data_IF_134409383069
#
_entry.id   IF_134409383069
#
_cell.length_a   1.000
_cell.length_b   1.000
_cell.length_c   1.000
_cell.angle_alpha   90.00
_cell.angle_beta   90.00
_cell.angle_gamma   90.00
#
_symmetry.space_group_name_H-M   'P 1'
#
loop_
_entity.id
_entity.type
_entity.pdbx_description
1 polymer ?
#
# COMPACT_ATOMS: atom_id res chain seq x y z
N UNK A 1 -4.78 25.87 -17.66
CA UNK A 1 -5.23 26.93 -18.30
C UNK A 1 -5.07 26.57 -20.11
N UNK A 2 -5.62 27.09 -20.39
CA UNK A 2 -5.99 27.10 -22.27
C UNK A 2 -5.35 28.69 -23.17
N UNK A 3 -4.74 28.49 -23.92
CA UNK A 3 -4.40 29.33 -25.17
C UNK A 3 -5.37 29.72 -25.80
N UNK A 4 -6.82 29.77 -25.49
CA UNK A 4 -8.13 30.36 -26.13
C UNK A 4 -9.42 29.46 -25.65
N UNK A 5 -10.51 30.05 -25.84
CA UNK A 5 -11.74 29.36 -25.72
C UNK A 5 -12.56 29.95 -26.54
N UNK A 6 -13.80 29.17 -26.96
CA UNK A 6 -14.70 29.31 -27.57
C UNK A 6 -15.54 30.25 -27.29
N UNK A 7 -15.88 29.95 -25.82
CA UNK A 7 -16.88 31.27 -25.47
C UNK A 7 -17.07 30.83 -23.77
N UNK A 8 -18.32 31.42 -23.36
CA UNK A 8 -18.34 31.55 -22.06
C UNK A 8 -18.19 29.99 -21.04
N UNK A 9 -19.41 28.62 -21.84
CA UNK A 9 -19.41 27.97 -21.75
C UNK A 9 -18.51 26.50 -22.33
N UNK A 10 -17.26 27.07 -22.82
CA UNK A 10 -15.84 26.06 -23.24
C UNK A 10 -14.89 26.45 -22.94
N UNK A 11 -14.70 26.93 -21.24
CA UNK A 11 -13.68 27.24 -20.36
C UNK A 11 -12.29 26.28 -19.98
N UNK A 12 -11.47 26.55 -19.88
CA UNK A 12 -10.52 25.65 -19.45
C UNK A 12 -10.46 24.75 -18.33
N UNK A 13 -11.46 25.20 -17.23
CA UNK A 13 -11.76 24.51 -16.18
C UNK A 13 -12.59 23.29 -16.88
N UNK A 14 -13.10 22.96 -17.70
CA UNK A 14 -14.43 22.21 -18.14
C UNK A 14 -13.55 21.09 -18.98
N UNK A 15 -12.55 20.94 -19.11
CA UNK A 15 -11.79 20.11 -19.60
C UNK A 15 -11.35 18.58 -18.76
N UNK A 16 -12.16 18.66 -17.58
CA UNK A 16 -11.66 17.76 -16.54
C UNK A 16 -12.33 16.31 -16.97
N UNK A 17 -11.74 14.97 -16.80
CA UNK A 17 -12.73 13.96 -17.49
C UNK A 17 -13.92 13.75 -16.51
N UNK A 18 -14.42 13.05 -17.38
CA UNK A 18 -15.91 12.91 -17.04
C UNK A 18 -17.43 13.77 -16.41
N UNK A 19 -16.46 14.96 -16.62
CA UNK A 19 -17.26 16.28 -16.46
C UNK A 19 -18.58 16.21 -17.04
N UNK A 20 -19.95 16.40 -17.14
CA UNK A 20 -21.13 16.39 -17.39
C UNK A 20 -21.61 17.83 -17.92
N UNK A 21 -21.92 17.73 -19.29
CA UNK A 21 -22.39 19.28 -19.59
C UNK A 21 -23.84 19.99 -18.57
N UNK A 22 -23.88 21.08 -18.70
CA UNK A 22 -24.81 21.56 -18.19
C UNK A 22 -25.01 23.24 -18.60
N UNK A 23 -26.58 23.64 -18.28
CA UNK A 23 -26.99 25.02 -18.89
C UNK A 23 -26.12 26.00 -18.71
N UNK A 24 -24.69 26.20 -18.65
CA UNK A 24 -23.89 26.90 -17.60
C UNK A 24 -22.56 26.17 -18.52
N UNK A 25 -21.95 25.46 -18.78
CA UNK A 25 -20.96 24.58 -19.24
C UNK A 25 -20.95 23.66 -19.93
N UNK A 26 -20.35 23.70 -21.17
CA UNK A 26 -21.04 22.91 -22.33
C UNK A 26 -19.83 21.65 -22.32
N UNK A 27 -19.38 21.10 -21.09
CA UNK A 27 -18.85 19.72 -20.84
C UNK A 27 -17.31 19.56 -21.31
N UNK A 28 -16.90 20.59 -21.97
CA UNK A 28 -15.54 20.18 -22.21
C UNK A 28 -14.98 21.18 -22.64
N UNK A 29 -13.51 21.70 -22.66
CA UNK A 29 -12.64 22.94 -22.70
C UNK A 29 -12.73 22.69 -24.95
N UNK A 30 -13.10 23.92 -25.27
CA UNK A 30 -13.00 24.39 -27.28
C UNK A 30 -12.23 25.56 -27.58
N UNK A 31 -11.69 25.26 -28.47
CA UNK A 31 -11.00 26.53 -29.16
C UNK A 31 -10.72 26.51 -30.37
N UNK A 32 -10.32 27.65 -31.07
CA UNK A 32 -9.95 27.78 -32.69
C UNK A 32 -8.04 27.26 -32.77
N UNK A 33 -7.67 27.72 -32.09
CA UNK A 33 -5.61 27.07 -32.67
C UNK A 33 -5.43 27.06 -30.85
N UNK A 34 -4.78 25.71 -30.35
CA UNK A 34 -4.96 25.83 -28.58
C UNK A 34 -4.04 24.66 -28.26
N UNK A 35 -3.17 25.03 -27.01
CA UNK A 35 -3.13 24.50 -26.17
C UNK A 35 -3.55 23.95 -24.67
N UNK A 36 -3.50 23.11 -24.12
CA UNK A 36 -4.46 22.47 -22.85
C UNK A 36 -3.56 22.75 -22.02
N UNK A 37 -3.20 23.70 -20.93
CA UNK A 37 -2.16 23.41 -19.84
C UNK A 37 -2.53 23.02 -18.45
N UNK A 38 -2.29 21.39 -18.09
CA UNK A 38 -2.17 21.42 -16.72
C UNK A 38 -0.92 21.98 -15.94
N UNK A 39 -1.55 22.22 -14.73
CA UNK A 39 -0.48 22.40 -12.96
C UNK A 39 -0.61 21.38 -12.49
N UNK A 40 0.88 20.38 -11.90
CA UNK A 40 0.55 19.73 -11.12
C UNK A 40 0.68 20.18 -10.04
N UNK A 41 1.06 21.04 -9.68
CA UNK A 41 1.27 22.36 -8.40
C UNK A 41 2.76 21.76 -8.14
N UNK A 42 3.61 20.84 -8.34
CA UNK A 42 4.85 20.32 -8.17
C UNK A 42 5.67 19.75 -9.41
N UNK A 43 6.81 19.99 -9.18
CA UNK A 43 7.48 18.48 -10.45
C UNK A 43 6.87 17.11 -10.09
N UNK A 44 6.51 16.11 -10.85
CA UNK A 44 5.65 15.09 -10.43
C UNK A 44 5.81 14.15 -11.54
N UNK A 45 6.18 12.97 -11.82
CA UNK A 45 6.47 11.87 -12.91
C UNK A 45 5.22 11.75 -13.60
N UNK A 46 5.47 11.91 -14.94
CA UNK A 46 3.81 11.94 -15.52
C UNK A 46 4.23 10.22 -16.26
N UNK A 47 3.00 9.74 -16.12
CA UNK A 47 2.98 8.08 -16.53
C UNK A 47 1.61 8.23 -17.68
N UNK A 48 0.61 8.90 -17.54
CA UNK A 48 -0.35 7.91 -18.59
C UNK A 48 -0.80 9.50 -19.13
N UNK A 49 -1.42 9.66 -20.38
CA UNK A 49 -2.55 10.55 -20.51
C UNK A 49 -3.95 9.76 -20.61
N UNK A 50 -4.95 10.33 -20.39
CA UNK A 50 -6.45 10.06 -20.93
C UNK A 50 -6.67 11.25 -21.65
N UNK A 51 -7.53 10.42 -22.46
CA UNK A 51 -8.43 11.79 -24.00
C UNK A 51 -9.84 11.57 -23.82
N UNK A 52 -10.81 11.91 -23.63
CA UNK A 52 -11.94 12.17 -24.15
C UNK A 52 -12.32 12.90 -24.82
N UNK A 53 -13.78 13.48 -25.47
CA UNK A 53 -14.42 13.61 -26.70
C UNK A 53 -15.89 14.74 -25.80
N UNK A 54 -16.25 15.55 -26.48
CA UNK A 54 -17.31 16.12 -25.76
C UNK A 54 -18.49 15.59 -25.00
N UNK A 55 -18.81 16.10 -24.00
CA UNK A 55 -19.92 15.20 -23.61
C UNK A 55 -21.20 15.53 -24.35
N UNK A 56 -22.20 14.81 -24.08
CA UNK A 56 -23.56 14.72 -24.29
C UNK A 56 -25.03 15.63 -23.53
N UNK A 57 -25.41 16.55 -23.95
CA UNK A 57 -26.21 16.90 -22.94
C UNK A 57 -27.84 16.73 -23.83
N UNK A 58 -29.30 16.23 -23.14
CA UNK A 58 -30.01 16.44 -23.70
C UNK A 58 -30.67 17.80 -23.73
N UNK A 59 -30.18 19.00 -22.55
CA UNK A 59 -30.31 20.16 -22.57
C UNK A 59 -30.54 20.76 -24.17
N UNK A 60 -29.29 20.64 -24.90
CA UNK A 60 -29.30 21.41 -25.93
C UNK A 60 -29.29 20.30 -26.96
N UNK A 61 -30.72 19.85 -27.85
CA UNK A 61 -31.20 18.88 -28.25
C UNK A 61 -30.69 19.22 -30.00
N UNK A 62 -30.42 20.41 -30.25
CA UNK A 62 -30.74 20.95 -31.33
C UNK A 62 -28.45 21.01 -31.59
N UNK A 63 -27.96 20.88 -31.21
CA UNK A 63 -26.22 21.38 -31.62
C UNK A 63 -25.40 20.26 -31.42
N UNK A 64 -24.44 19.91 -32.84
CA UNK A 64 -23.87 18.46 -32.99
C UNK A 64 -22.91 18.38 -31.82
N UNK A 65 -23.30 17.67 -31.30
CA UNK A 65 -22.59 17.32 -30.13
C UNK A 65 -21.20 16.05 -30.18
N UNK A 66 -21.24 15.87 -32.05
CA UNK A 66 -19.87 15.42 -32.37
C UNK A 66 -18.46 15.44 -32.84
N UNK A 67 -18.41 16.11 -31.16
CA UNK A 67 -16.49 16.92 -31.73
C UNK A 67 -15.99 16.55 -30.61
N UNK A 68 -14.83 15.58 -30.79
CA UNK A 68 -13.22 15.19 -30.31
C UNK A 68 -12.11 15.42 -30.81
N UNK A 69 -11.02 15.57 -30.41
CA UNK A 69 -9.66 15.43 -31.21
C UNK A 69 -9.05 13.96 -31.39
N UNK A 70 -8.66 14.10 -32.95
CA UNK A 70 -8.20 12.64 -33.32
C UNK A 70 -6.47 12.43 -33.24
N UNK A 71 -5.96 13.67 -32.59
CA UNK A 71 -4.24 13.40 -32.20
C UNK A 71 -3.75 14.29 -31.83
N UNK A 72 -3.39 14.60 -31.05
CA UNK A 72 -2.48 15.43 -30.57
C UNK A 72 -0.49 15.20 -30.02
N UNK A 73 0.13 16.14 -29.54
CA UNK A 73 1.36 16.11 -29.21
C UNK A 73 1.33 16.50 -27.81
N UNK A 74 2.14 16.63 -27.05
CA UNK A 74 2.66 17.04 -25.91
C UNK A 74 3.97 18.29 -25.43
N UNK A 75 3.86 19.16 -24.85
CA UNK A 75 4.92 19.46 -24.46
C UNK A 75 5.03 19.86 -22.90
N UNK A 76 6.28 19.90 -22.22
CA UNK A 76 6.74 19.30 -20.60
C UNK A 76 7.72 20.35 -20.01
N UNK A 77 7.53 21.00 -18.92
CA UNK A 77 8.50 22.20 -18.26
C UNK A 77 8.00 22.27 -16.59
N UNK A 78 9.63 22.48 -15.98
CA UNK A 78 8.81 23.40 -14.51
C UNK A 78 8.70 24.27 -13.85
N UNK A 79 8.79 25.57 -15.27
CA UNK A 79 9.16 26.68 -14.85
C UNK A 79 7.94 27.64 -16.08
N UNK A 80 7.67 28.53 -15.96
CA UNK A 80 6.68 29.22 -16.98
C UNK A 80 7.50 29.17 -18.18
N UNK A 81 7.15 28.89 -19.01
CA UNK A 81 8.44 29.05 -20.36
C UNK A 81 9.33 28.70 -20.75
N UNK A 82 9.97 27.46 -20.28
CA UNK A 82 10.73 26.04 -20.14
C UNK A 82 10.13 24.83 -20.93
N UNK A 83 8.91 24.95 -21.55
CA UNK A 83 8.27 23.84 -22.39
C UNK A 83 9.17 22.81 -23.36
N UNK A 84 9.43 21.99 -23.29
CA UNK A 84 10.45 20.90 -23.96
C UNK A 84 9.14 20.43 -24.74
N UNK A 85 9.53 20.07 -25.95
CA UNK A 85 8.34 18.84 -26.62
C UNK A 85 8.74 17.29 -25.95
N UNK A 86 7.83 17.00 -26.02
CA UNK A 86 7.87 15.04 -25.86
C UNK A 86 8.40 14.68 -27.20
N UNK A 87 9.78 13.52 -27.23
CA UNK A 87 10.02 13.39 -28.43
C UNK A 87 10.60 12.02 -28.55
N UNK A 88 10.64 11.24 -30.17
CA UNK A 88 11.32 10.18 -29.66
C UNK A 88 12.52 9.99 -30.08
N UNK A 89 13.28 9.01 -29.95
CA UNK A 89 14.46 8.46 -30.11
C UNK A 89 15.54 9.37 -31.43
N UNK A 90 14.98 9.63 -32.25
CA UNK A 90 14.74 10.62 -33.52
C UNK A 90 14.28 12.37 -33.30
N UNK A 91 14.24 12.37 -32.15
CA UNK A 91 14.07 14.38 -31.77
C UNK A 91 13.03 14.73 -32.06
N UNK A 92 11.85 13.64 -33.02
CA UNK A 92 10.56 14.29 -33.33
C UNK A 92 9.43 14.37 -32.30
N UNK A 93 8.74 14.97 -31.96
CA UNK A 93 7.51 15.52 -31.18
C UNK A 93 6.68 14.21 -31.35
N UNK A 94 6.30 13.06 -30.39
CA UNK A 94 5.43 12.54 -30.39
C UNK A 94 3.90 12.91 -30.60
N UNK A 95 3.53 11.82 -31.82
CA UNK A 95 2.02 12.01 -32.25
C UNK A 95 1.06 11.32 -31.92
N UNK A 96 0.39 11.02 -30.37
CA UNK A 96 -0.34 10.48 -30.14
C UNK A 96 -1.94 10.43 -30.70
N UNK A 97 -2.12 9.12 -31.11
CA UNK A 97 -3.90 8.22 -31.51
C UNK A 97 -4.73 9.24 -30.39
N UNK A 98 -5.45 10.37 -30.82
CA UNK A 98 -7.02 10.04 -29.67
C UNK A 98 -8.21 9.51 -30.04
N UNK A 99 -9.04 10.53 -29.71
CA UNK A 99 -10.58 10.17 -30.13
C UNK A 99 -11.01 9.91 -31.13
N UNK A 100 -11.76 8.28 -31.20
CA UNK A 100 -12.47 8.00 -32.58
C UNK A 100 -14.21 8.50 -32.53
N UNK A 101 -14.63 8.68 -31.21
CA UNK A 101 -15.92 9.14 -30.69
C UNK A 101 -15.73 10.15 -29.35
N UNK A 102 -16.94 10.82 -29.33
CA UNK A 102 -16.98 11.23 -27.87
C UNK A 102 -16.68 11.16 -26.75
N UNK A 103 -17.44 9.64 -26.49
CA UNK A 103 -17.50 8.88 -25.23
C UNK A 103 -16.74 8.26 -24.84
N UNK A 104 -15.71 7.60 -25.80
CA UNK A 104 -15.02 6.74 -25.10
C UNK A 104 -13.62 6.99 -24.65
N UNK A 105 -13.01 6.52 -23.67
CA UNK A 105 -11.48 7.25 -22.81
C UNK A 105 -10.44 6.47 -23.62
N UNK A 106 -9.51 7.44 -24.11
CA UNK A 106 -8.68 6.52 -24.83
C UNK A 106 -7.43 7.06 -23.74
N UNK A 107 -6.69 5.90 -23.60
CA UNK A 107 -5.61 5.93 -22.48
C UNK A 107 -4.07 5.93 -23.71
N UNK A 108 -2.97 6.44 -23.01
CA UNK A 108 -1.85 6.60 -23.48
C UNK A 108 -0.90 6.30 -22.49
N UNK A 109 -0.11 4.90 -22.18
CA UNK A 109 0.50 4.97 -21.37
C UNK A 109 1.89 5.37 -22.32
N UNK A 110 2.66 6.24 -21.43
CA UNK A 110 4.28 6.94 -21.82
C UNK A 110 5.12 5.50 -21.82
N UNK A 111 5.10 4.49 -21.42
CA UNK A 111 6.15 3.88 -21.13
C UNK A 111 5.88 3.02 -22.67
N UNK A 112 5.15 3.23 -23.14
CA UNK A 112 4.87 2.42 -24.85
C UNK A 112 6.00 3.46 -26.02
N UNK A 113 6.05 4.63 -25.41
CA UNK A 113 6.50 5.67 -26.14
C UNK A 113 8.17 5.83 -25.50
N UNK A 114 8.74 7.36 -25.18
CA UNK A 114 10.04 7.63 -24.98
C UNK A 114 9.89 7.85 -23.26
N UNK A 115 9.37 6.78 -22.77
CA UNK A 115 9.12 7.10 -21.22
C UNK A 115 8.29 8.03 -20.32
N UNK A 116 7.97 7.60 -19.24
CA UNK A 116 7.55 8.48 -18.30
C UNK A 116 8.50 10.03 -18.41
N UNK A 117 8.35 11.03 -17.86
CA UNK A 117 8.84 12.33 -18.09
C UNK A 117 8.26 13.13 -16.26
N UNK A 118 9.35 13.46 -16.02
CA UNK A 118 9.25 14.72 -14.66
C UNK A 118 8.80 16.06 -14.79
N UNK A 119 7.30 16.57 -15.27
CA UNK A 119 7.19 18.09 -15.08
C UNK A 119 6.23 18.34 -14.09
N UNK A 120 6.22 19.98 -13.80
CA UNK A 120 5.24 20.69 -12.80
C UNK A 120 4.25 20.78 -13.88
N UNK A 121 4.68 21.61 -15.61
CA UNK A 121 3.57 21.55 -16.43
C UNK A 121 3.42 20.62 -17.46
N UNK A 122 2.43 20.35 -18.30
CA UNK A 122 2.12 19.46 -19.15
C UNK A 122 1.46 20.15 -19.82
N UNK A 123 1.78 20.37 -21.37
CA UNK A 123 0.87 21.26 -22.37
C UNK A 123 0.46 19.92 -23.18
N UNK A 124 -0.79 19.88 -23.61
CA UNK A 124 -1.13 19.19 -24.85
C UNK A 124 -1.67 19.71 -25.81
N UNK A 125 -1.26 19.34 -27.16
CA UNK A 125 -1.35 20.49 -28.32
C UNK A 125 -2.43 19.39 -29.44
N UNK A 126 -3.77 20.07 -29.59
CA UNK A 126 -3.87 19.09 -30.60
C UNK A 126 -3.82 19.49 -31.89
N UNK A 127 -4.16 18.12 -32.56
CA UNK A 127 -3.51 18.28 -33.95
C UNK A 127 -4.09 18.28 -35.18
N UNK A 128 -5.18 17.17 -34.81
CA UNK A 128 -6.62 16.88 -35.78
C UNK A 128 -7.87 16.79 -34.40
N UNK A 129 -8.89 16.73 -35.74
CA UNK A 129 -10.07 16.30 -34.33
C UNK A 129 -11.24 16.79 -35.75
N UNK A 130 -12.48 15.90 -35.07
CA UNK A 130 -13.78 15.54 -35.83
C UNK A 130 -14.21 17.04 -35.38
N UNK A 131 -15.52 17.72 -36.13
CA UNK A 131 -15.96 18.73 -35.28
C UNK A 131 -15.71 20.33 -35.00
N UNK A 132 -14.98 19.86 -34.01
CA UNK A 132 -14.12 20.98 -33.35
C UNK A 132 -13.03 20.32 -32.23
N UNK A 133 -12.24 21.33 -31.86
CA UNK A 133 -11.29 20.78 -31.15
C UNK A 133 -11.88 20.97 -29.47
N UNK A 134 -12.36 19.80 -29.55
CA UNK A 134 -13.02 19.65 -28.20
C UNK A 134 -12.70 18.35 -27.24
N UNK A 135 -12.24 18.59 -26.23
CA UNK A 135 -11.50 17.61 -24.97
C UNK A 135 -11.75 17.85 -23.57
N UNK A 136 -12.10 16.84 -22.98
CA UNK A 136 -11.45 16.18 -21.96
C UNK A 136 -10.48 15.54 -21.22
N UNK A 137 -9.50 15.52 -20.59
CA UNK A 137 -8.11 14.92 -20.67
C UNK A 137 -8.06 14.88 -19.18
N UNK A 138 -7.35 13.95 -18.97
CA UNK A 138 -6.88 13.57 -17.43
C UNK A 138 -5.20 13.46 -17.47
N UNK A 139 -4.54 13.80 -16.33
CA UNK A 139 -2.54 13.42 -16.65
C UNK A 139 -2.66 12.54 -14.91
N UNK A 140 -2.00 11.57 -15.19
CA UNK A 140 -1.79 10.22 -14.53
C UNK A 140 -0.58 10.87 -13.77
N UNK A 141 -0.06 10.95 -12.45
CA UNK A 141 1.15 11.13 -12.51
C UNK A 141 1.83 9.91 -11.10
N UNK A 142 0.53 8.74 -11.55
CA UNK A 142 0.92 7.57 -10.44
C UNK A 142 1.29 7.07 -11.85
N UNK A 143 2.18 5.95 -11.54
CA UNK A 143 2.04 4.82 -12.97
C UNK A 143 0.47 4.13 -12.88
N UNK A 144 -0.14 3.14 -13.53
CA UNK A 144 -1.12 2.28 -13.47
C UNK A 144 -0.37 1.44 -12.47
N UNK A 145 -0.86 1.30 -11.11
CA UNK A 145 -0.15 0.65 -10.31
C UNK A 145 -0.53 -1.20 -10.77
N UNK A 146 -0.62 -1.18 -11.60
CA UNK A 146 -0.94 -2.64 -12.77
C UNK A 146 -1.09 -2.51 -13.85
N UNK A 147 0.07 -3.03 -14.79
CA UNK A 147 0.08 -3.67 -16.47
C UNK A 147 -0.41 -5.06 -16.56
N UNK A 148 -0.59 -5.30 -17.65
CA UNK A 148 -0.75 -6.77 -18.11
C UNK A 148 -0.42 -6.99 -19.27
N UNK A 149 -0.17 -8.39 -20.17
CA UNK A 149 -0.32 -9.25 -21.19
C UNK A 149 -1.48 -9.08 -21.78
N UNK A 150 -2.70 -8.60 -21.81
CA UNK A 150 -3.58 -8.47 -22.01
C UNK A 150 -4.84 -8.34 -21.25
N UNK A 151 -5.41 -8.05 -21.24
CA UNK A 151 -7.09 -7.55 -20.34
C UNK A 151 -8.33 -8.60 -21.74
N UNK A 152 -9.32 -9.16 -20.44
CA UNK A 152 -10.17 -9.70 -21.28
C UNK A 152 -11.25 -8.50 -22.08
N UNK A 153 -11.41 -7.25 -21.34
CA UNK A 153 -12.44 -6.09 -22.08
C UNK A 153 -11.64 -5.04 -21.09
N UNK A 154 -12.11 -3.97 -21.25
CA UNK A 154 -12.45 -2.53 -19.93
C UNK A 154 -12.14 -2.70 -18.66
N UNK A 155 -13.45 -3.54 -18.67
CA UNK A 155 -14.08 -3.28 -17.19
C UNK A 155 -13.03 -4.89 -16.13
N UNK A 156 -12.24 -5.68 -17.25
CA UNK A 156 -11.59 -6.57 -16.55
C UNK A 156 -9.62 -6.19 -16.21
N UNK A 157 -9.95 -4.84 -16.72
CA UNK A 157 -8.48 -4.21 -16.80
C UNK A 157 -7.53 -4.43 -16.10
N UNK A 158 -5.76 -4.62 -16.40
CA UNK A 158 -4.83 -4.34 -15.13
C UNK A 158 -5.27 -3.48 -13.61
N UNK A 159 -5.74 -2.18 -14.06
CA UNK A 159 -6.24 -1.61 -12.66
C UNK A 159 -6.91 -2.33 -11.64
N UNK A 160 -7.65 -3.58 -12.21
CA UNK A 160 -8.67 -4.22 -10.98
C UNK A 160 -7.86 -5.50 -10.17
N UNK A 161 -6.70 -5.54 -10.52
CA UNK A 161 -5.52 -6.52 -10.30
C UNK A 161 -5.09 -6.05 -8.49
N UNK A 162 -5.56 -4.68 -7.89
CA UNK A 162 -5.06 -4.79 -6.23
C UNK A 162 -6.22 -5.51 -5.82
N UNK A 163 -5.20 -6.37 -4.42
CA UNK A 163 -5.76 -6.76 -3.81
C UNK A 163 -7.32 -6.68 -2.88
N UNK A 164 -7.82 -5.40 -3.09
CA UNK A 164 -8.77 -4.95 -2.36
C UNK A 164 -10.00 -4.68 -3.17
N UNK A 165 -9.43 -5.14 -4.70
CA UNK A 165 -10.48 -4.46 -5.68
C UNK A 165 -11.74 -5.10 -5.18
N UNK A 166 -12.72 -4.76 -5.60
CA UNK A 166 -14.37 -4.77 -5.30
C UNK A 166 -15.15 -4.88 -6.55
N UNK A 167 -15.91 -5.97 -7.13
CA UNK A 167 -16.81 -5.86 -8.65
C UNK A 167 -17.87 -4.71 -7.77
N UNK A 168 -18.18 -4.10 -9.12
CA UNK A 168 -19.27 -3.31 -8.95
C UNK A 168 -19.92 -3.00 -10.09
N UNK A 169 -20.96 -2.52 -10.58
CA UNK A 169 -21.72 -2.36 -11.78
C UNK A 169 -21.51 -2.24 -13.03
N UNK A 170 -19.87 -1.56 -13.03
CA UNK A 170 -19.54 -1.03 -13.92
C UNK A 170 -17.88 -1.38 -14.08
N UNK A 171 -17.65 -2.30 -13.69
CA UNK A 171 -16.11 -2.93 -13.18
C UNK A 171 -15.86 -4.27 -12.26
N UNK A 172 -15.15 -5.19 -12.96
CA UNK A 172 -14.95 -6.82 -12.91
C UNK A 172 -14.34 -6.91 -11.89
N UNK A 173 -14.14 -7.76 -10.54
CA UNK A 173 -13.93 -8.00 -9.45
C UNK A 173 -12.43 -8.34 -9.54
N UNK A 174 -11.42 -8.43 -10.25
CA UNK A 174 -10.21 -8.99 -10.73
C UNK A 174 -9.79 -8.11 -12.20
N UNK A 175 -8.38 -8.16 -12.57
CA UNK A 175 -7.79 -7.90 -13.35
C UNK A 175 -8.37 -9.91 -14.14
N UNK A 176 -8.53 -9.47 -15.66
CA UNK A 176 -8.78 -11.11 -16.47
C UNK A 176 -7.83 -10.88 -17.30
N UNK A 177 -6.97 -11.94 -18.07
CA UNK A 177 -6.03 -12.03 -19.13
C UNK A 177 -7.42 -11.66 -20.21
N UNK A 178 -7.37 -11.99 -21.45
CA UNK A 178 -7.48 -11.44 -22.73
C UNK A 178 -7.72 -13.53 -23.11
N UNK A 179 -6.51 -13.98 -23.04
CA UNK A 179 -6.40 -15.14 -23.15
C UNK A 179 -5.63 -15.90 -21.87
N UNK A 180 -6.14 -17.83 -21.83
CA UNK A 180 -5.92 -18.60 -20.67
C UNK A 180 -4.83 -19.59 -21.36
N UNK A 181 -3.53 -18.51 -21.30
CA UNK A 181 -2.40 -19.25 -21.96
C UNK A 181 -1.47 -18.93 -20.58
N UNK A 182 0.20 -19.69 -20.96
CA UNK A 182 1.09 -19.76 -20.43
C UNK A 182 1.88 -18.25 -20.59
N UNK A 183 1.56 -17.29 -21.58
CA UNK A 183 2.49 -16.23 -22.02
C UNK A 183 1.67 -15.48 -21.47
N UNK A 184 0.69 -14.85 -20.26
CA UNK A 184 0.61 -13.60 -19.68
C UNK A 184 1.15 -13.41 -18.59
N UNK A 185 0.96 -12.41 -18.15
CA UNK A 185 1.55 -12.10 -17.08
C UNK A 185 0.70 -10.49 -16.54
N UNK A 186 0.88 -10.27 -15.22
CA UNK A 186 0.63 -8.88 -14.42
C UNK A 186 1.57 -8.66 -13.66
N UNK A 187 1.88 -7.56 -14.17
CA UNK A 187 3.50 -5.92 -13.82
C UNK A 187 3.04 -5.29 -12.35
N UNK A 188 3.20 -5.05 -11.03
CA UNK A 188 3.52 -4.27 -10.32
C UNK A 188 4.52 -2.99 -10.89
N UNK A 189 4.52 -1.86 -11.10
CA UNK A 189 5.49 -0.80 -11.05
C UNK A 189 5.28 -0.23 -9.33
N UNK A 190 6.17 -0.20 -8.55
CA UNK A 190 6.85 -0.15 -7.28
C UNK A 190 6.91 1.59 -7.23
N UNK A 191 7.31 2.12 -8.26
CA UNK A 191 7.90 3.62 -8.59
C UNK A 191 9.24 3.72 -8.29
N UNK A 192 9.55 3.35 -6.80
CA UNK A 192 10.99 3.56 -6.76
C UNK A 192 11.27 1.55 -6.29
N UNK A 193 13.11 1.43 -6.40
CA UNK A 193 13.28 0.09 -6.14
C UNK A 193 13.22 -0.34 -4.76
N UNK A 194 12.87 -1.71 -4.70
CA UNK A 194 11.71 -1.62 -3.16
C UNK A 194 12.91 -2.73 -2.43
N UNK A 195 12.76 -3.27 -1.57
CA UNK A 195 13.33 -4.68 -0.91
C UNK A 195 11.71 -5.20 -0.95
N UNK A 196 11.34 -6.73 -1.70
CA UNK A 196 10.28 -7.16 -1.65
C UNK A 196 10.25 -8.25 -0.71
N UNK A 197 9.43 -8.79 0.12
CA UNK A 197 9.65 -9.64 0.73
C UNK A 197 7.88 -10.86 0.83
N UNK A 198 6.93 -10.81 -0.15
CA UNK A 198 6.66 -11.67 -0.42
C UNK A 198 5.56 -10.79 -1.31
N UNK A 199 4.35 -11.98 -1.46
CA UNK A 199 3.26 -11.31 -2.53
C UNK A 199 1.75 -12.04 -1.98
N UNK A 200 0.90 -11.81 -2.35
CA UNK A 200 -0.33 -11.82 -1.30
C UNK A 200 -1.23 -12.07 -2.72
N UNK A 201 -2.06 -13.03 -3.00
CA UNK A 201 -2.72 -13.35 -4.13
C UNK A 201 -4.20 -13.94 -3.79
N UNK A 202 -5.37 -13.20 -4.49
CA UNK A 202 -6.94 -13.26 -4.13
C UNK A 202 -7.08 -13.59 -5.83
N UNK A 203 -8.57 -14.42 -6.71
CA UNK A 203 -9.27 -14.62 -7.47
C UNK A 203 -10.27 -13.47 -7.18
N UNK A 204 -11.34 -13.74 -8.00
CA UNK A 204 -11.85 -12.61 -8.23
C UNK A 204 -12.95 -12.85 -7.73
N UNK A 205 -13.48 -11.44 -7.06
CA UNK A 205 -14.46 -11.54 -5.84
C UNK A 205 -15.72 -11.34 -6.61
N UNK A 206 -16.67 -11.89 -5.95
CA UNK A 206 -18.36 -11.84 -6.64
C UNK A 206 -19.01 -10.52 -6.15
N UNK A 207 -19.94 -9.84 -6.74
CA UNK A 207 -21.06 -8.90 -6.33
C UNK A 207 -22.02 -9.47 -6.67
N UNK A 208 -23.05 -9.65 -5.87
CA UNK A 208 -24.99 -9.68 -6.39
C UNK A 208 -25.13 -8.50 -7.70
N UNK A 209 -24.46 -7.42 -7.50
CA UNK A 209 -24.64 -6.47 -8.57
C UNK A 209 -23.92 -6.98 -10.38
N UNK A 210 -23.52 -8.14 -10.32
CA UNK A 210 -23.20 -8.65 -11.70
C UNK A 210 -24.14 -10.51 -11.85
N UNK A 211 -24.56 -10.28 -11.40
CA UNK A 211 -25.25 -12.03 -11.23
C UNK A 211 -25.08 -12.69 -12.62
N UNK A 212 -24.84 -12.31 -13.66
CA UNK A 212 -24.87 -13.36 -14.62
C UNK A 212 -23.59 -13.59 -15.22
N UNK A 213 -22.61 -12.99 -14.60
CA UNK A 213 -21.37 -13.90 -15.32
C UNK A 213 -20.80 -14.83 -14.45
N UNK A 214 -19.54 -15.37 -14.73
CA UNK A 214 -18.85 -16.54 -14.35
C UNK A 214 -17.87 -15.99 -13.01
N UNK A 215 -17.66 -15.51 -11.62
CA UNK A 215 -16.88 -15.20 -10.83
C UNK A 215 -16.23 -15.98 -10.28
N UNK A 216 -16.05 -17.31 -10.41
CA UNK A 216 -15.37 -18.52 -9.64
C UNK A 216 -14.31 -18.87 -10.86
N UNK A 217 -13.28 -17.57 -10.80
CA UNK A 217 -12.17 -17.37 -11.59
C UNK A 217 -10.90 -17.00 -10.82
N UNK A 218 -10.14 -17.89 -10.83
CA UNK A 218 -8.43 -17.67 -9.75
C UNK A 218 -7.42 -18.15 -10.57
N UNK A 219 -6.30 -17.54 -10.21
CA UNK A 219 -4.63 -18.44 -10.45
C UNK A 219 -4.40 -19.21 -9.16
N UNK A 220 -4.22 -20.42 -9.94
CA UNK A 220 -3.95 -21.94 -8.81
C UNK A 220 -2.12 -21.94 -8.44
N UNK A 221 -1.97 -21.34 -9.76
CA UNK A 221 0.58 -21.39 -9.29
C UNK A 221 0.77 -19.85 -10.47
N UNK A 222 1.71 -19.32 -9.98
CA UNK A 222 2.55 -18.52 -10.37
C UNK A 222 4.10 -18.85 -10.32
N UNK A 223 4.53 -17.99 -11.39
CA UNK A 223 5.84 -17.87 -11.25
C UNK A 223 6.07 -16.23 -11.08
N UNK A 224 7.31 -15.82 -10.94
CA UNK A 224 7.64 -14.50 -10.64
C UNK A 224 8.63 -14.20 -11.61
N UNK A 225 8.93 -12.31 -12.25
CA UNK A 225 10.01 -12.03 -12.75
C UNK A 225 10.01 -10.66 -12.08
N UNK A 226 11.40 -9.62 -12.20
CA UNK A 226 11.67 -9.13 -11.49
C UNK A 226 13.22 -8.14 -11.67
N UNK A 227 13.11 -6.61 -11.74
CA UNK A 227 13.43 -6.10 -12.18
C UNK A 227 13.86 -4.71 -11.98
N UNK A 228 14.46 -3.79 -12.30
CA UNK A 228 14.96 -2.57 -11.79
C UNK A 228 14.39 -1.59 -12.83
N UNK A 229 14.39 -1.81 -14.33
CA UNK A 229 14.28 -1.02 -15.56
C UNK A 229 12.82 -1.89 -16.35
N UNK A 230 12.22 -1.70 -17.20
CA UNK A 230 11.53 -2.37 -17.85
C UNK A 230 12.18 -3.45 -18.82
N UNK A 231 11.64 -4.57 -19.24
CA UNK A 231 12.52 -5.62 -19.81
C UNK A 231 13.86 -5.95 -19.91
N UNK A 232 14.44 -6.02 -18.08
CA UNK A 232 15.39 -6.41 -17.84
C UNK A 232 15.32 -7.27 -16.24
N UNK A 233 13.73 -7.99 -16.41
CA UNK A 233 13.64 -8.75 -15.44
C UNK A 233 14.31 -9.74 -15.66
N UNK A 234 14.65 -10.72 -14.30
CA UNK A 234 15.19 -11.98 -14.35
C UNK A 234 14.15 -12.94 -13.28
N UNK A 235 13.86 -14.05 -13.85
CA UNK A 235 13.22 -15.38 -12.27
C UNK A 235 13.84 -15.07 -11.41
N UNK A 236 12.65 -15.00 -10.72
CA UNK A 236 13.00 -15.61 -9.23
C UNK A 236 12.93 -17.04 -9.48
N UNK A 237 14.58 -17.29 -8.86
CA UNK A 237 15.02 -18.82 -8.98
C UNK A 237 15.18 -19.36 -7.51
N UNK A 238 15.22 -20.75 -7.45
CA UNK A 238 15.79 -21.75 -6.33
C UNK A 238 17.22 -21.58 -5.60
N UNK A 239 18.11 -22.22 -4.88
CA UNK A 239 19.37 -22.41 -4.90
C UNK A 239 19.74 -23.01 -5.74
N UNK A 240 19.37 -23.99 -6.24
CA UNK A 240 19.56 -24.87 -7.58
C UNK A 240 19.52 -24.26 -8.96
N UNK A 241 19.01 -22.69 -9.03
CA UNK A 241 18.69 -22.07 -10.35
C UNK A 241 17.65 -22.26 -10.99
N UNK A 242 17.07 -23.30 -10.54
CA UNK A 242 15.54 -23.25 -10.77
C UNK A 242 14.33 -22.48 -10.92
N UNK A 243 13.14 -22.42 -11.91
CA UNK A 243 12.33 -21.03 -11.57
C UNK A 243 11.50 -21.58 -10.17
N UNK A 244 11.70 -20.53 -9.56
CA UNK A 244 10.05 -21.40 -8.49
C UNK A 244 8.64 -21.07 -8.88
N UNK A 245 8.26 -21.98 -8.51
CA UNK A 245 6.79 -21.78 -8.79
C UNK A 245 5.85 -21.82 -7.79
N UNK A 246 5.24 -20.95 -7.18
CA UNK A 246 4.71 -20.33 -6.19
C UNK A 246 3.34 -20.90 -6.13
N UNK A 247 2.59 -21.62 -4.94
CA UNK A 247 1.05 -21.60 -4.79
C UNK A 247 0.63 -20.89 -4.77
N UNK A 248 -0.78 -20.59 -5.16
CA UNK A 248 -1.98 -19.84 -5.09
C UNK A 248 -2.74 -20.06 -4.56
N UNK A 249 -4.10 -19.56 -5.64
CA UNK A 249 -5.46 -19.92 -4.66
C UNK A 249 -6.55 -21.19 -4.84
N UNK A 250 -7.03 -21.67 -3.57
CA UNK A 250 -7.73 -23.07 -4.04
C UNK A 250 -9.27 -22.11 -3.90
N UNK A 251 -9.52 -20.53 -4.11
CA UNK A 251 -10.96 -19.83 -4.44
C UNK A 251 -10.92 -18.55 -4.60
N UNK A 252 -11.84 -18.31 -4.54
CA UNK A 252 -11.47 -16.42 -5.14
C UNK A 252 -11.08 -15.33 -4.11
N UNK A 253 -11.48 -15.57 -2.86
CA UNK A 253 -11.98 -14.44 -1.67
C UNK A 253 -10.91 -14.64 -0.78
N UNK A 254 -10.11 -16.12 -0.85
CA UNK A 254 -8.86 -15.96 0.56
C UNK A 254 -7.94 -15.47 0.31
N UNK A 255 -6.82 -14.95 1.04
CA UNK A 255 -5.74 -14.12 0.77
C UNK A 255 -4.57 -15.89 0.63
N UNK A 256 -3.69 -15.52 -0.29
CA UNK A 256 -2.78 -16.73 -0.27
C UNK A 256 -1.60 -15.68 -0.34
N UNK A 257 -0.63 -15.74 0.64
CA UNK A 257 0.63 -14.96 0.91
C UNK A 257 1.67 -16.01 1.17
N UNK A 258 2.55 -15.59 0.12
CA UNK A 258 4.01 -16.25 -0.06
C UNK A 258 5.10 -15.57 0.77
N UNK A 259 5.54 -16.03 1.53
CA UNK A 259 6.86 -14.92 2.18
C UNK A 259 8.02 -15.15 1.36
N UNK A 260 8.76 -14.41 0.76
CA UNK A 260 9.93 -15.20 0.49
C UNK A 260 10.75 -15.59 1.15
N UNK A 261 10.95 -15.42 2.40
CA UNK A 261 11.58 -16.52 3.43
C UNK A 261 11.89 -17.68 3.40
N UNK A 262 10.51 -18.08 3.04
CA UNK A 262 10.15 -19.75 3.04
C UNK A 262 10.60 -20.01 1.40
N UNK A 263 11.19 -19.51 0.84
CA UNK A 263 11.74 -19.90 -0.66
C UNK A 263 13.17 -18.97 -0.53
N UNK A 264 13.77 -18.94 -1.87
CA UNK A 264 15.57 -18.15 -1.76
C UNK A 264 15.14 -16.67 -1.54
N UNK A 265 14.71 -16.33 -0.17
CA UNK A 265 14.85 -14.75 0.36
C UNK A 265 14.43 -13.72 -0.81
N UNK A 266 14.26 -12.80 0.32
CA UNK A 266 13.84 -11.08 -0.64
C UNK A 266 14.46 -10.93 -1.97
N UNK A 267 13.83 -10.06 -2.52
CA UNK A 267 14.49 -10.04 -3.61
C UNK A 267 14.60 -8.15 -3.71
N UNK A 268 15.24 -7.17 -4.70
CA UNK A 268 15.13 -6.13 -4.43
C UNK A 268 15.04 -5.33 -6.07
N UNK A 269 13.61 -5.05 -6.10
CA UNK A 269 13.38 -4.49 -7.88
C UNK A 269 12.36 -3.28 -7.37
N UNK A 270 12.34 -2.58 -8.65
CA UNK A 270 10.87 -1.93 -8.66
C UNK A 270 9.97 -2.40 -9.56
N UNK A 271 10.43 -3.64 -10.84
CA UNK A 271 9.15 -3.91 -11.49
C UNK A 271 8.54 -5.63 -11.12
N UNK A 272 7.84 -6.03 -10.99
CA UNK A 272 7.49 -7.45 -10.51
C UNK A 272 6.90 -7.88 -11.52
N UNK A 273 6.71 -8.98 -12.41
CA UNK A 273 5.84 -9.71 -13.03
C UNK A 273 5.27 -10.68 -12.62
N UNK A 274 3.99 -11.17 -12.00
CA UNK A 274 3.42 -12.17 -12.38
C UNK A 274 2.91 -13.11 -13.26
N UNK A 275 3.80 -14.26 -13.25
CA UNK A 275 3.33 -15.20 -14.80
C UNK A 275 2.14 -16.14 -14.16
N UNK A 276 0.95 -16.24 -14.16
CA UNK A 276 0.09 -17.10 -14.10
C UNK A 276 0.57 -18.65 -14.79
N UNK A 277 0.77 -19.92 -14.22
CA UNK A 277 1.09 -20.70 -14.78
C UNK A 277 -0.05 -22.19 -14.52
N UNK A 278 -0.97 -22.17 -13.79
CA UNK A 278 -2.30 -22.94 -13.93
C UNK A 278 -3.43 -21.82 -12.96
N UNK A 279 -4.60 -22.52 -13.48
CA UNK A 279 -6.00 -21.47 -13.10
C UNK A 279 -6.73 -22.29 -12.92
N UNK A 280 -7.80 -21.66 -12.19
CA UNK A 280 -9.31 -22.26 -12.32
C UNK A 280 -10.20 -21.73 -13.01
N UNK A 281 -11.03 -22.25 -14.22
CA UNK A 281 -11.83 -21.64 -14.98
C UNK A 281 -10.99 -20.79 -16.34
N UNK A 282 -10.62 -19.11 -15.44
CA UNK A 282 -10.04 -17.96 -16.36
C UNK A 282 -9.23 -17.83 -15.25
N UNK A 283 -7.80 -16.98 -15.89
CA UNK A 283 -7.00 -16.22 -15.51
C UNK A 283 -7.61 -14.98 -14.94
N UNK A 284 -7.97 -15.03 -13.99
CA UNK A 284 -8.32 -13.62 -12.56
C UNK A 284 -7.19 -13.67 -11.54
N UNK A 285 -6.84 -12.76 -11.31
CA UNK A 285 -6.10 -12.61 -10.39
C UNK A 285 -6.38 -10.99 -9.29
N UNK A 286 -6.48 -10.81 -8.59
CA UNK A 286 -5.85 -9.55 -7.11
C UNK A 286 -4.52 -9.99 -6.76
N UNK A 287 -3.98 -9.14 -6.84
CA UNK A 287 -2.25 -9.43 -6.07
C UNK A 287 -2.27 -7.76 -5.13
N UNK A 288 -1.19 -7.93 -3.85
CA UNK A 288 -0.37 -7.03 -3.34
C UNK A 288 0.86 -7.45 -3.31
N UNK A 289 2.02 -6.77 -3.53
CA UNK A 289 3.39 -7.31 -3.74
C UNK A 289 3.65 -6.38 -2.28
N UNK A 290 4.03 -7.49 -1.70
CA UNK A 290 4.63 -6.92 -0.26
C UNK A 290 5.85 -6.35 0.05
N UNK A 291 6.19 -5.03 0.17
CA UNK A 291 7.59 -4.14 0.47
C UNK A 291 7.70 -4.38 1.95
N UNK A 292 9.33 -4.65 2.07
CA UNK A 292 9.83 -4.05 3.35
C UNK A 292 9.37 -2.78 3.62
N UNK A 293 8.53 -2.02 4.26
CA UNK A 293 9.04 -0.66 4.57
C UNK A 293 10.35 -0.16 5.06
N UNK A 294 10.55 0.63 3.46
CA UNK A 294 11.90 1.22 4.27
C UNK A 294 11.89 2.22 5.44
N UNK A 295 12.71 1.58 6.48
CA UNK A 295 12.34 2.52 8.06
C UNK A 295 13.88 3.63 7.59
N UNK A 296 14.93 3.59 7.12
CA UNK A 296 15.66 4.27 7.18
C UNK A 296 15.91 5.14 6.30
N UNK A 297 16.89 6.17 6.09
CA UNK A 297 17.06 7.66 5.13
C UNK A 297 18.36 7.47 4.73
N UNK A 298 18.20 7.60 3.43
CA UNK A 298 19.47 7.68 2.73
C UNK A 298 20.77 8.75 3.69
N UNK A 299 20.19 9.68 3.76
CA UNK A 299 21.26 10.55 5.09
C UNK A 299 21.44 10.23 6.42
N UNK A 300 21.36 9.06 6.39
CA UNK A 300 21.75 8.16 7.94
C UNK A 300 21.07 8.99 9.07
N UNK A 301 20.03 9.69 8.86
CA UNK A 301 19.24 10.53 10.07
C UNK A 301 18.13 9.60 10.40
N UNK A 302 18.25 9.75 11.60
CA UNK A 302 17.15 8.75 12.25
C UNK A 302 16.68 9.61 14.17
N UNK A 303 15.60 8.84 14.31
CA UNK A 303 14.84 9.38 15.74
C UNK A 303 13.88 10.44 15.27
N UNK A 304 13.64 11.00 16.67
CA UNK A 304 12.19 11.79 16.47
C UNK A 304 12.81 13.35 15.39
N UNK A 305 11.98 13.52 14.57
CA UNK A 305 12.78 14.89 13.90
C UNK A 305 12.88 14.35 12.67
N UNK A 306 12.86 12.81 11.96
CA UNK A 306 13.60 12.53 11.05
C UNK A 306 12.29 12.09 10.55
N UNK A 307 11.61 11.62 9.37
CA UNK A 307 10.78 11.03 8.85
C UNK A 307 10.95 10.39 7.10
N UNK A 308 10.47 9.09 7.25
CA UNK A 308 10.71 8.61 6.23
C UNK A 308 9.37 8.46 5.40
N UNK A 309 9.71 8.08 3.98
CA UNK A 309 8.58 8.92 3.42
C UNK A 309 7.10 8.85 3.50
N UNK A 310 7.30 7.52 3.80
CA UNK A 310 5.91 7.08 4.72
C UNK A 310 4.98 7.58 5.58
N UNK A 311 5.89 8.91 6.31
CA UNK A 311 5.11 10.00 7.11
C UNK A 311 5.71 9.34 9.03
N UNK A 312 6.09 7.85 8.94
CA UNK A 312 7.03 7.24 9.99
C UNK A 312 8.52 7.64 10.83
N UNK A 313 8.59 7.73 11.82
CA UNK A 313 9.89 7.97 12.67
C UNK A 313 10.98 7.02 11.87
N UNK A 314 12.04 7.99 11.50
CA UNK A 314 13.31 7.08 10.42
C UNK A 314 13.86 6.36 11.80
N UNK A 315 14.37 5.15 11.49
CA UNK A 315 15.05 4.35 11.96
C UNK A 315 16.35 4.19 11.25
N UNK A 316 17.33 3.42 11.83
CA UNK A 316 18.85 2.86 11.50
C UNK A 316 18.65 1.28 10.39
N UNK A 317 19.29 1.47 9.11
CA UNK A 317 19.28 0.24 8.91
C UNK A 317 19.98 -0.77 9.44
N UNK A 318 19.28 -2.08 9.83
CA UNK A 318 19.72 -3.04 10.94
C UNK A 318 20.80 -4.21 10.08
N UNK A 319 20.64 -4.06 8.87
CA UNK A 319 21.65 -4.73 7.72
C UNK A 319 22.75 -4.08 7.09
N UNK A 320 22.24 -2.26 7.69
CA UNK A 320 24.05 -1.94 7.22
C UNK A 320 24.94 -1.84 8.12
N UNK A 321 26.06 -1.06 7.88
CA UNK A 321 27.66 -1.22 8.25
C UNK A 321 27.37 -0.11 9.34
N UNK A 322 25.88 1.13 9.40
CA UNK A 322 25.25 1.72 10.48
C UNK A 322 24.23 1.23 10.81
N UNK A 323 24.10 0.58 11.82
CA UNK A 323 23.02 -0.11 12.46
C UNK A 323 22.20 0.23 13.80
N UNK A 324 23.10 1.57 14.51
CA UNK A 324 22.88 2.25 15.68
C UNK A 324 22.48 3.97 15.65
N UNK A 325 21.23 3.95 16.18
CA UNK A 325 21.06 5.67 16.42
C UNK A 325 21.78 6.36 17.56
N UNK A 326 22.41 7.48 17.29
CA UNK A 326 22.82 8.21 18.25
C UNK A 326 22.01 9.16 19.07
N UNK A 327 21.84 9.90 19.95
CA UNK A 327 20.81 10.49 20.27
C UNK A 327 20.81 11.70 19.52
N UNK A 328 22.15 12.12 18.90
CA UNK A 328 22.20 12.62 17.70
C UNK A 328 21.33 12.48 16.38
N UNK A 329 20.60 11.76 16.61
CA UNK A 329 19.94 11.28 15.16
C UNK A 329 20.73 11.20 14.07
N UNK A 330 21.62 10.22 14.35
CA UNK A 330 22.42 9.57 13.56
C UNK A 330 22.72 8.59 13.42
N UNK A 331 22.82 7.98 12.13
CA UNK A 331 23.02 6.13 12.17
C UNK A 331 25.02 6.03 12.29
N UNK A 332 25.40 4.86 13.48
CA UNK A 332 26.68 4.85 12.69
C UNK A 332 26.93 3.39 13.52
N UNK A 333 28.01 3.08 13.65
CA UNK A 333 28.64 1.93 14.12
C UNK A 333 29.60 1.81 15.37
N UNK A 334 29.61 3.12 15.92
CA UNK A 334 30.64 3.21 16.91
C UNK A 334 29.88 2.94 18.08
N UNK A 335 30.59 2.68 19.53
CA UNK A 335 30.49 2.85 20.96
C UNK A 335 29.55 4.09 21.14
N UNK A 336 30.07 5.03 20.50
CA UNK A 336 28.86 6.74 20.86
C UNK A 336 27.46 6.56 20.22
N UNK A 337 27.32 5.64 19.56
CA UNK A 337 25.96 5.49 18.32
C UNK A 337 25.34 3.84 19.02
N UNK A 338 26.16 3.15 19.73
CA UNK A 338 25.65 1.34 20.20
C UNK A 338 25.38 1.13 21.15
N UNK A 339 26.22 1.82 22.17
CA UNK A 339 26.88 1.53 23.48
C UNK A 339 26.42 2.64 24.08
N UNK A 340 25.58 3.95 24.00
CA UNK A 340 24.60 4.55 24.98
C UNK A 340 23.53 4.76 25.38
N UNK A 341 23.19 5.85 26.76
CA UNK A 341 22.13 4.79 27.12
C UNK A 341 20.46 5.78 26.21
N UNK A 342 20.74 6.04 25.90
CA UNK A 342 19.88 7.08 24.94
C UNK A 342 20.04 6.13 23.49
N UNK A 343 20.85 5.48 23.45
CA UNK A 343 20.90 5.16 21.77
C UNK A 343 20.32 3.79 21.17
N UNK A 344 19.79 3.98 20.11
CA UNK A 344 19.13 2.69 19.85
C UNK A 344 19.47 1.88 19.47
N UNK A 345 20.21 0.26 18.87
CA UNK A 345 20.77 -0.32 18.43
C UNK A 345 19.65 -1.09 17.28
N UNK A 346 19.83 -0.92 16.29
CA UNK A 346 18.45 -1.58 15.20
C UNK A 346 18.68 -3.00 14.79
N UNK A 347 20.22 -3.89 15.16
CA UNK A 347 20.42 -5.02 14.97
C UNK A 347 19.87 -5.88 16.23
N UNK A 348 19.27 -4.79 17.28
CA UNK A 348 18.85 -5.87 18.33
C UNK A 348 17.51 -5.58 18.27
N UNK A 349 16.42 -4.42 17.30
CA UNK A 349 15.12 -4.84 16.68
C UNK A 349 14.69 -5.94 16.07
N UNK A 350 16.24 -6.92 15.47
CA UNK A 350 15.66 -8.08 14.71
C UNK A 350 15.93 -8.71 15.70
N UNK A 351 16.02 -8.85 16.92
CA UNK A 351 16.07 -9.87 18.31
C UNK A 351 15.14 -9.00 19.45
N UNK A 352 13.83 -10.40 18.51
CA UNK A 352 13.19 -10.89 19.73
C UNK A 352 11.80 -12.10 18.54
N UNK A 353 12.45 -12.68 17.67
CA UNK A 353 11.84 -14.07 18.13
C UNK A 353 12.36 -15.05 19.23
N UNK A 354 11.28 -14.57 19.94
CA UNK A 354 11.57 -14.74 21.29
C UNK A 354 10.63 -16.80 21.62
N UNK A 355 10.39 -17.31 20.03
CA UNK A 355 10.07 -18.33 20.28
C UNK A 355 11.17 -19.32 18.83
N UNK A 356 11.08 -20.53 19.05
CA UNK A 356 11.91 -21.23 18.78
C UNK A 356 10.73 -22.06 17.26
N UNK A 357 11.70 -22.20 15.93
CA UNK A 357 10.59 -23.09 14.88
C UNK A 357 10.48 -24.47 15.19
N UNK A 358 10.98 -25.07 16.21
CA UNK A 358 10.81 -26.60 16.53
C UNK A 358 9.69 -26.49 18.11
N UNK A 359 9.25 -25.44 18.30
CA UNK A 359 7.89 -25.00 19.43
C UNK A 359 8.47 -25.69 20.58
N UNK A 360 9.80 -25.56 20.94
CA UNK A 360 10.06 -25.64 22.45
C UNK A 360 10.02 -24.02 23.15
N UNK A 361 9.64 -24.68 24.29
CA UNK A 361 9.73 -23.28 25.21
C UNK A 361 10.24 -23.62 26.70
N UNK A 362 10.18 -22.97 27.62
CA UNK A 362 10.49 -22.87 28.67
C UNK A 362 11.97 -23.40 28.95
N UNK A 363 12.79 -23.41 30.34
CA UNK A 363 13.74 -23.80 30.58
C UNK A 363 14.44 -24.55 30.37
N UNK A 364 15.45 -24.63 29.85
CA UNK A 364 16.18 -25.94 29.04
C UNK A 364 16.39 -25.59 27.17
N UNK A 365 15.38 -24.52 26.73
CA UNK A 365 15.84 -24.12 25.21
C UNK A 365 15.67 -22.54 25.37
N UNK A 366 16.56 -22.13 24.66
CA UNK A 366 17.26 -21.14 24.17
C UNK A 366 16.75 -20.51 22.76
N UNK A 367 16.30 -19.17 22.60
CA UNK A 367 16.40 -18.65 21.46
C UNK A 367 17.74 -18.53 20.74
N UNK A 368 18.32 -17.84 19.80
CA UNK A 368 19.61 -17.49 19.46
C UNK A 368 20.51 -16.66 20.34
N UNK A 369 19.50 -15.75 20.86
CA UNK A 369 20.23 -14.65 21.61
C UNK A 369 20.47 -15.19 22.67
N UNK A 370 20.04 -16.33 23.43
CA UNK A 370 20.49 -16.92 24.70
C UNK A 370 19.13 -16.90 25.65
N UNK A 371 18.60 -16.48 25.34
CA UNK A 371 17.45 -16.35 25.83
C UNK A 371 15.99 -17.18 26.35
N UNK A 372 15.80 -17.14 27.57
CA UNK A 372 14.48 -18.61 27.85
C UNK A 372 13.50 -18.55 26.71
N UNK A 373 13.36 -19.67 25.46
CA UNK A 373 12.27 -19.81 24.51
C UNK A 373 10.77 -19.53 25.16
N UNK A 374 10.13 -18.84 24.39
CA UNK A 374 8.65 -18.67 24.82
C UNK A 374 8.04 -19.00 23.38
N UNK A 375 6.29 -19.18 23.54
CA UNK A 375 5.57 -19.44 22.46
C UNK A 375 5.08 -18.35 21.81
N UNK A 376 5.07 -17.94 20.34
CA UNK A 376 4.59 -17.41 19.75
C UNK A 376 2.97 -16.69 19.68
N UNK A 377 2.93 -15.96 20.65
CA UNK A 377 1.38 -15.16 21.39
C UNK A 377 0.76 -14.81 20.26
N UNK A 378 0.87 -15.14 18.77
CA UNK A 378 0.09 -14.67 17.63
C UNK A 378 0.11 -15.98 17.18
N UNK A 379 0.51 -16.92 17.51
CA UNK A 379 0.83 -18.08 16.42
C UNK A 379 -0.83 -19.48 17.11
N UNK A 380 -1.28 -20.11 16.43
CA UNK A 380 -2.38 -21.19 16.35
C UNK A 380 -1.86 -22.04 17.96
N UNK A 381 -0.28 -22.28 18.47
CA UNK A 381 0.09 -22.82 19.89
C UNK A 381 0.66 -21.39 20.56
N UNK A 382 -0.14 -20.84 21.26
CA UNK A 382 0.32 -19.53 21.97
C UNK A 382 0.89 -19.53 23.44
N UNK A 383 0.23 -21.46 23.73
CA UNK A 383 0.36 -21.52 25.15
C UNK A 383 1.98 -22.32 25.20
N UNK A 384 2.65 -22.14 26.60
CA UNK A 384 3.65 -23.49 27.06
C UNK A 384 3.47 -24.40 28.16
N UNK A 385 3.18 -25.31 27.33
CA UNK A 385 3.35 -26.47 28.97
C UNK A 385 4.43 -26.76 30.15
N UNK A 386 4.13 -27.36 31.11
CA UNK A 386 4.84 -27.69 31.92
C UNK A 386 6.19 -29.13 30.99
N UNK A 387 6.00 -29.25 29.95
CA UNK A 387 6.47 -30.36 29.20
C UNK A 387 7.53 -29.38 28.05
N UNK A 388 7.19 -28.67 28.50
CA UNK A 388 8.15 -27.49 27.65
C UNK A 388 7.93 -27.73 26.01
N UNK A 389 6.90 -27.50 25.79
CA UNK A 389 5.64 -27.78 24.34
C UNK A 389 4.92 -26.31 24.09
N UNK A 390 4.85 -25.93 22.84
CA UNK A 390 4.20 -24.94 22.92
C UNK A 390 2.43 -25.70 22.32
N UNK A 391 1.75 -25.12 22.73
CA UNK A 391 0.27 -25.92 22.19
C UNK A 391 -1.11 -24.92 22.26
N UNK A 392 -2.04 -25.12 22.40
CA UNK A 392 -3.40 -24.32 22.49
C UNK A 392 -5.05 -25.24 23.16
N UNK A 393 -4.35 -26.56 23.61
CA UNK A 393 -5.29 -27.05 24.38
C UNK A 393 -5.54 -27.08 25.29
N UNK A 394 -6.55 -27.33 26.50
CA UNK A 394 -6.26 -26.95 27.90
C UNK A 394 -4.99 -27.63 28.65
N UNK A 395 -4.35 -28.39 28.34
CA UNK A 395 -3.00 -29.19 28.74
C UNK A 395 -2.04 -28.29 28.48
N UNK A 396 -2.23 -27.02 27.70
CA UNK A 396 -0.90 -26.56 27.46
C UNK A 396 -1.09 -24.96 27.81
N UNK A 397 -2.34 -24.04 27.55
CA UNK A 397 -3.22 -23.00 28.41
C UNK A 397 -3.62 -23.03 29.67
N UNK A 398 -4.27 -24.07 30.28
CA UNK A 398 -5.63 -24.31 31.31
C UNK A 398 -4.53 -25.28 32.45
N UNK A 399 -3.42 -25.64 32.31
CA UNK A 399 -2.90 -26.22 33.48
C UNK A 399 -1.80 -25.33 34.45
N UNK A 400 -1.82 -26.26 35.52
CA UNK A 400 -0.34 -25.75 36.56
C UNK A 400 0.52 -25.71 35.92
N UNK A 401 1.23 -24.47 36.06
CA UNK A 401 2.91 -24.52 35.48
C UNK A 401 2.61 -24.33 33.70
N UNK A 402 1.44 -24.23 33.54
CA UNK A 402 1.50 -23.24 31.85
C UNK A 402 1.66 -22.21 31.82
N UNK A 403 2.33 -21.46 30.96
CA UNK A 403 1.96 -19.72 30.54
C UNK A 403 1.21 -19.77 28.98
N UNK A 404 0.54 -18.75 28.73
CA UNK A 404 -0.37 -18.74 28.24
C UNK A 404 0.30 -17.05 27.71
N UNK A 405 0.91 -17.20 26.49
CA UNK A 405 2.04 -15.84 25.71
C UNK A 405 0.68 -14.66 25.20
N UNK A 406 -0.59 -15.10 25.01
CA UNK A 406 -1.41 -14.48 24.25
C UNK A 406 -1.88 -12.64 25.35
N UNK A 407 -1.25 -12.81 26.56
CA UNK A 407 -1.91 -11.83 27.07
C UNK A 407 -0.63 -10.90 27.12
N UNK A 408 0.57 -10.71 26.42
CA UNK A 408 1.34 -9.78 26.66
C UNK A 408 1.09 -8.61 25.36
N UNK A 409 0.28 -8.10 24.91
CA UNK A 409 0.07 -6.61 24.66
C UNK A 409 -0.21 -5.63 25.78
N UNK A 410 0.02 -5.00 26.66
CA UNK A 410 0.50 -4.33 27.66
C UNK A 410 -1.06 -4.14 27.79
N UNK A 411 -1.87 -4.10 28.63
CA UNK A 411 -3.28 -4.13 29.48
C UNK A 411 -3.14 -3.04 30.37
N UNK A 412 -3.58 -2.06 29.33
CA UNK A 412 -4.17 -0.84 29.93
C UNK A 412 -5.17 -0.82 31.06
N UNK A 413 -4.61 -0.62 32.08
CA UNK A 413 -5.53 -1.04 33.34
C UNK A 413 -6.69 0.20 34.04
N UNK A 414 -5.59 1.41 33.46
CA UNK A 414 -7.09 2.37 33.71
C UNK A 414 -7.67 2.82 32.23
N UNK A 415 -8.26 3.69 32.58
CA UNK A 415 -9.67 4.14 31.40
C UNK A 415 -8.99 5.61 31.39
N UNK A 416 -8.84 6.00 30.17
CA UNK A 416 -8.49 7.79 29.42
C UNK A 416 -9.73 8.56 30.18
N UNK A 417 -11.69 8.19 30.42
CA UNK A 417 -12.24 8.45 31.30
C UNK A 417 -12.11 9.13 32.67
N UNK A 418 -10.61 8.56 33.02
CA UNK A 418 -10.86 8.00 34.38
C UNK A 418 -11.28 7.97 35.57
N UNK A 419 -12.42 6.53 35.27
CA UNK A 419 -13.17 5.92 35.82
C UNK A 419 -12.39 5.16 36.21
N UNK A 420 -12.53 3.81 37.53
CA UNK A 420 -11.92 3.34 38.47
C UNK A 420 -12.81 2.36 39.43
N UNK A 421 -12.58 1.24 39.41
CA UNK A 421 -13.35 0.84 40.59
C UNK A 421 -14.69 0.05 40.33
N UNK A 422 -15.54 -0.62 40.90
CA UNK A 422 -15.98 -1.83 39.99
C UNK A 422 -17.51 -1.29 39.73
N UNK A 423 -18.04 -1.58 38.21
CA UNK A 423 -18.47 -1.03 37.75
C UNK A 423 -18.09 -0.52 36.27
N UNK A 424 -16.51 -0.32 36.06
CA UNK A 424 -15.82 0.18 35.42
C UNK A 424 -14.97 -0.85 35.04
N UNK A 425 -15.07 -1.03 33.54
CA UNK A 425 -14.00 -2.16 32.99
C UNK A 425 -13.34 -1.53 31.48
N UNK A 426 -11.85 -2.21 31.90
CA UNK A 426 -11.10 -2.08 30.84
C UNK A 426 -11.75 -2.68 29.69
N UNK A 427 -10.68 -2.48 28.35
CA UNK A 427 -11.13 -2.96 27.21
C UNK A 427 -10.95 -4.82 27.12
N UNK A 428 -9.89 -5.02 28.26
CA UNK A 428 -9.74 -6.87 28.64
C UNK A 428 -10.59 -7.04 29.09
N UNK A 429 -11.90 -6.59 29.43
CA UNK A 429 -12.90 -6.74 31.20
C UNK A 429 -12.28 -6.57 32.11
N UNK A 430 -11.42 -6.57 32.35
CA UNK A 430 -10.90 -6.71 33.74
C UNK A 430 -11.36 -5.13 34.28
N UNK A 431 -11.63 -5.44 36.11
CA UNK A 431 -11.95 -3.47 36.62
C UNK A 431 -10.94 -2.90 36.42
N UNK A 432 -11.47 -1.48 36.01
CA UNK A 432 -10.32 -0.65 35.78
C UNK A 432 -9.71 0.06 36.91
N UNK A 433 -8.40 0.31 36.75
CA UNK A 433 -7.67 0.90 38.27
C UNK A 433 -7.36 2.27 37.72
N UNK A 434 -6.47 2.79 38.65
CA UNK A 434 -5.98 4.47 38.31
C UNK A 434 -4.51 4.10 37.53
N UNK A 435 -3.86 5.00 36.69
CA UNK A 435 -2.77 4.97 36.28
C UNK A 435 -1.88 5.85 37.22
N UNK A 436 -0.97 4.39 38.01
CA UNK A 436 0.32 5.08 39.00
C UNK A 436 0.88 5.52 38.87
N UNK A 437 1.42 6.16 37.29
CA UNK A 437 2.62 7.26 37.04
C UNK A 437 1.84 8.53 36.64
N UNK A 438 1.00 8.58 36.35
CA UNK A 438 -0.08 9.74 36.19
C UNK A 438 -0.20 10.63 37.73
N UNK A 439 -0.94 11.91 37.58
CA UNK A 439 -1.23 12.81 38.58
C UNK A 439 -2.18 12.32 39.36
N UNK A 440 -3.33 11.47 38.66
CA UNK A 440 -4.40 11.05 38.97
C UNK A 440 -4.28 9.71 39.74
N UNK A 441 -3.56 9.13 40.61
CA UNK A 441 -3.25 7.44 41.10
C UNK A 441 -4.23 7.01 42.21
N UNK A 442 -4.98 7.67 42.75
CA UNK A 442 -5.74 7.25 43.58
C UNK A 442 -7.35 6.81 43.01
N UNK A 443 -7.91 6.16 43.49
CA UNK A 443 -9.05 5.57 42.83
C UNK A 443 -10.05 6.09 44.09
N UNK A 444 -10.96 6.95 44.13
CA UNK A 444 -12.11 6.86 45.18
C UNK A 444 -13.06 6.21 44.90
N UNK A 445 -13.48 6.33 46.53
CA UNK A 445 -14.97 5.66 46.79
C UNK A 445 -16.43 5.93 45.62
N UNK A 446 -15.98 6.76 44.94
CA UNK A 446 -17.31 7.06 44.37
C UNK A 446 -16.80 6.81 42.30
N UNK A 447 -16.02 5.78 42.56
CA UNK A 447 -15.46 5.25 41.04
C UNK A 447 -14.73 5.87 40.56
N UNK A 448 -14.07 7.14 40.66
CA UNK A 448 -13.15 8.34 40.40
C UNK A 448 -11.34 8.67 40.47
N UNK A 449 -10.41 8.60 39.64
CA UNK A 449 -9.51 8.80 39.56
C UNK A 449 -9.03 10.56 40.08
N UNK A 450 -8.32 9.99 41.52
CA UNK A 450 -7.70 11.80 41.73
C UNK A 450 -6.37 11.62 42.88
N UNK A 451 -6.38 12.39 43.03
CA UNK A 451 -5.01 12.78 44.43
C UNK A 451 -5.05 14.02 45.38
N UNK A 452 -6.16 14.08 45.54
CA UNK A 452 -6.69 14.32 46.82
C UNK A 452 -6.86 13.92 48.05
N UNK A 453 -6.61 14.21 49.45
CA UNK A 453 -7.28 13.52 50.63
C UNK A 453 -8.65 12.67 50.57
N UNK A 454 -9.40 13.29 49.58
CA UNK A 454 -10.55 12.28 49.26
C UNK A 454 -10.81 11.34 48.55
N UNK A 455 -9.40 11.34 47.83
CA UNK A 455 -9.31 10.22 46.87
C UNK A 455 -7.79 9.26 46.94
N UNK A 456 -7.23 9.48 48.22
CA UNK A 456 -5.83 8.86 48.22
C UNK A 456 -5.92 8.46 49.92
N UNK A 457 -6.55 9.50 51.20
CA UNK A 457 -6.35 9.33 52.28
C UNK A 457 -8.07 8.42 52.99
N UNK A 458 -8.63 7.89 51.89
CA UNK A 458 -10.24 7.79 52.69
C UNK A 458 -10.09 6.09 52.77
N UNK A 459 -10.65 5.82 53.56
CA UNK A 459 -11.18 4.17 54.51
C UNK A 459 -11.40 3.31 53.14
N UNK A 460 -12.02 3.66 52.14
CA UNK A 460 -12.43 2.55 50.88
C UNK A 460 -11.70 3.71 49.43
N UNK A 461 -10.37 4.18 49.95
CA UNK A 461 -9.96 4.66 48.36
C UNK A 461 -8.94 3.40 48.22
N UNK A 462 -8.11 3.54 47.07
CA UNK A 462 -7.10 2.77 46.65
C UNK A 462 -6.18 3.49 45.90
N UNK A 463 -4.77 3.72 46.75
CA UNK A 463 -3.89 4.03 45.51
C UNK A 463 -2.58 3.02 45.63
N UNK A 464 -2.68 3.23 43.72
CA UNK A 464 -1.70 2.47 42.83
C UNK A 464 -0.67 2.52 42.73
N UNK A 465 0.06 4.23 43.53
CA UNK A 465 1.38 4.05 43.76
C UNK A 465 2.02 3.03 44.05
N UNK A 466 1.82 2.41 44.98
CA UNK A 466 2.72 1.64 46.13
C UNK A 466 2.54 -0.04 45.51
N UNK A 467 2.56 -0.28 44.24
CA UNK A 467 2.20 -1.71 43.98
C UNK A 467 3.64 -1.72 43.35
N UNK A 468 4.45 -2.30 44.68
CA UNK A 468 5.95 -3.28 44.40
C UNK A 468 5.99 -4.63 45.33
N UNK A 469 5.69 -5.84 44.68
CA UNK A 469 5.61 -6.92 45.12
C UNK A 469 7.00 -6.95 46.12
N UNK A 470 7.33 -6.38 47.04
CA UNK A 470 8.13 -6.83 48.15
C UNK A 470 7.68 -7.96 48.41
N UNK A 471 8.78 -9.48 48.19
CA UNK A 471 8.80 -10.12 48.96
C UNK A 471 8.39 -10.50 50.41
N UNK A 472 8.41 -11.74 50.59
CA UNK A 472 8.56 -12.61 51.71
C UNK A 472 7.04 -12.46 52.76
N UNK A 473 6.72 -14.07 53.54
CA UNK A 473 7.88 -14.98 53.76
C UNK A 473 7.10 -16.56 53.79
#
# INVERSE_FOLDING_TARGET
>A
MASSERGPGFLAKNSRLGLQETATSAGAWSAQKPWLRFDLGRPKTVTTLVTQGRSYSPDWPGESHSEWVTSYSISYGNENGDEAWYTGDDGQAIVFKANTDRDSKVRQDLSEFSGPFTARYVKIHPLTWHGWVSMRAGISTEPPSWSASSEFDSLHSAARADINSRETADAAGAWAAATNDQDQWLMRDLGDVSVITGVITKGRNYSPDWPWDKHDQYVTSYTISYGNEIGDETFYTDADGQVTVFPANDDRDTEVYNDFRDFSGRITARFVKIHPQTWHEHISMRAKIVTATQKWREDLRCGAGYTTADGRTAECDPDSIYPCCSPNNWCGNTADHCDCADCVDYRDTVATQKWREDLRCGAGYTTADGRTAECDPDSIYPCCSPNNWCGNTADHCDCAGCVDYRDTVATQKWREDLRCGAGYTTADGRTAECDPDSIYPCCSPINWCGNTADHCDCADCVDYRDTDPILDP
#
